data_IF_692484996750
#
_entry.id   IF_692484996750
#
_cell.length_a   1.000
_cell.length_b   1.000
_cell.length_c   1.000
_cell.angle_alpha   90.00
_cell.angle_beta   90.00
_cell.angle_gamma   90.00
#
_symmetry.space_group_name_H-M   'P 1'
#
loop_
_entity.id
_entity.type
_entity.pdbx_description
1 polymer ?
#
# COMPACT_ATOMS: atom_id res chain seq x y z
N UNK A 1 27.98 1.86 8.28
CA UNK A 1 26.20 0.90 8.42
C UNK A 1 26.12 0.10 6.66
N UNK A 2 26.50 -0.81 6.81
CA UNK A 2 25.53 -1.86 5.79
C UNK A 2 24.10 -1.75 5.56
N UNK A 3 24.14 -1.03 4.38
CA UNK A 3 22.46 -1.19 3.99
C UNK A 3 22.10 -2.86 3.72
N UNK A 4 21.04 -3.06 4.41
CA UNK A 4 20.14 -3.84 4.34
C UNK A 4 19.99 -4.65 2.48
N UNK A 5 19.70 -5.80 2.83
CA UNK A 5 19.91 -6.31 0.97
C UNK A 5 18.69 -6.29 0.77
N UNK A 6 18.60 -5.00 -0.24
CA UNK A 6 17.89 -4.92 -1.48
C UNK A 6 16.25 -5.29 -1.57
N UNK A 7 15.73 -5.80 -1.42
CA UNK A 7 14.38 -6.35 -2.10
C UNK A 7 13.13 -5.82 -1.08
N UNK A 8 13.48 -5.81 -0.29
CA UNK A 8 12.16 -4.98 1.05
C UNK A 8 12.82 -3.80 2.13
N UNK A 9 13.20 -3.09 0.92
CA UNK A 9 13.59 -1.38 1.71
C UNK A 9 12.30 -0.68 1.77
N UNK A 10 12.02 0.03 2.79
CA UNK A 10 10.66 1.15 2.40
C UNK A 10 10.93 2.14 1.55
N UNK A 11 12.21 2.27 1.03
CA UNK A 11 12.85 3.38 0.19
C UNK A 11 12.78 2.73 -1.11
N UNK A 12 12.54 1.81 -1.23
CA UNK A 12 12.52 1.07 -2.73
C UNK A 12 10.50 0.95 -2.99
N UNK A 13 9.92 0.82 -1.83
CA UNK A 13 8.81 0.66 -2.21
C UNK A 13 7.93 1.66 -2.18
N UNK A 14 8.41 3.20 -1.80
CA UNK A 14 8.06 4.51 -1.84
C UNK A 14 8.75 4.97 -3.30
N UNK A 15 9.41 4.26 -3.08
CA UNK A 15 10.33 5.16 -4.88
C UNK A 15 9.25 4.32 -6.46
N UNK A 16 8.36 3.18 -6.04
CA UNK A 16 7.00 3.19 -7.16
C UNK A 16 6.17 4.17 -7.08
N UNK A 17 5.98 4.81 -7.83
CA UNK A 17 4.68 6.01 -7.98
C UNK A 17 3.43 5.20 -8.04
N UNK A 18 2.52 4.51 -8.39
CA UNK A 18 1.47 3.40 -7.44
C UNK A 18 1.33 3.60 -6.28
N UNK A 19 2.42 2.83 -5.85
CA UNK A 19 2.30 2.84 -4.09
C UNK A 19 2.62 4.54 -3.33
N UNK A 20 3.58 5.03 -3.83
CA UNK A 20 2.91 6.59 -3.00
C UNK A 20 1.56 7.00 -3.49
N UNK A 21 0.89 6.93 -4.26
CA UNK A 21 -0.17 7.15 -4.56
C UNK A 21 -0.93 6.84 -3.51
N UNK A 22 -0.82 5.90 -3.38
CA UNK A 22 -1.18 4.79 -2.27
C UNK A 22 -1.34 5.18 -1.18
N UNK A 23 -0.11 5.23 -0.11
CA UNK A 23 0.70 6.37 0.51
C UNK A 23 -0.18 7.51 0.95
N UNK A 24 -0.02 8.73 -0.02
CA UNK A 24 -0.49 9.58 0.04
C UNK A 24 -2.06 9.86 0.30
N UNK A 25 -2.78 9.01 -0.04
CA UNK A 25 -4.22 8.88 -0.08
C UNK A 25 -4.39 8.24 1.23
N UNK A 26 -3.70 6.94 1.58
CA UNK A 26 -4.23 6.58 3.08
C UNK A 26 -3.38 8.08 4.35
N UNK A 27 -2.29 8.70 3.74
CA UNK A 27 -2.33 9.80 4.71
C UNK A 27 -3.04 10.59 5.32
N UNK A 28 -4.12 10.89 4.53
CA UNK A 28 -5.31 11.50 4.64
C UNK A 28 -6.42 10.91 5.62
N UNK A 29 -6.90 9.78 5.43
CA UNK A 29 -7.81 8.62 5.95
C UNK A 29 -7.29 7.52 6.24
N UNK A 30 -8.09 6.79 7.00
CA UNK A 30 -7.97 5.08 6.72
C UNK A 30 -9.02 5.04 5.75
N UNK A 31 -8.69 4.24 4.59
CA UNK A 31 -9.79 3.71 3.72
C UNK A 31 -9.95 2.35 3.58
N UNK A 32 -11.06 1.41 2.85
CA UNK A 32 -11.26 0.31 2.39
C UNK A 32 -10.60 0.18 1.01
N UNK A 33 -10.19 -1.09 0.50
CA UNK A 33 -9.52 -1.08 -0.76
C UNK A 33 -10.56 -0.99 -1.66
N UNK A 34 -11.51 -1.00 -1.62
CA UNK A 34 -12.52 -0.19 -2.23
C UNK A 34 -12.84 0.74 -2.80
N UNK A 35 -12.48 1.95 -1.54
CA UNK A 35 -12.25 3.00 -1.92
C UNK A 35 -10.98 3.62 -2.39
N UNK A 36 -9.88 2.78 -2.14
CA UNK A 36 -8.39 3.07 -3.16
C UNK A 36 -8.64 2.34 -4.55
N UNK A 37 -9.14 1.84 -4.47
CA UNK A 37 -9.66 1.30 -6.17
C UNK A 37 -10.59 2.24 -6.91
N UNK A 38 -11.56 3.31 -6.59
CA UNK A 38 -12.49 4.14 -6.82
C UNK A 38 -11.45 5.00 -6.76
N UNK A 39 -10.88 5.67 -6.00
CA UNK A 39 -9.93 7.02 -5.71
C UNK A 39 -8.68 6.78 -6.82
N UNK A 40 -8.31 5.91 -6.88
CA UNK A 40 -6.90 5.43 -8.16
C UNK A 40 -7.42 4.82 -9.21
N UNK A 41 -8.39 4.55 -9.44
CA UNK A 41 -8.82 4.30 -10.78
C UNK A 41 -8.04 2.89 -11.11
N UNK A 42 -7.56 2.32 -9.70
CA UNK A 42 -6.69 0.84 -10.19
C UNK A 42 -7.87 -0.62 -9.69
N UNK A 43 -7.51 -1.46 -10.65
CA UNK A 43 -7.95 -2.64 -10.68
C UNK A 43 -7.99 -3.21 -9.12
N UNK A 44 -8.61 -3.81 -8.36
CA UNK A 44 -8.85 -4.15 -6.80
C UNK A 44 -6.93 -5.30 -6.86
N UNK A 45 -6.92 -6.01 -7.95
CA UNK A 45 -5.76 -7.13 -7.95
C UNK A 45 -4.56 -5.93 -7.75
N UNK A 46 -4.52 -5.16 -8.56
CA UNK A 46 -2.97 -4.25 -8.77
C UNK A 46 -3.04 -3.27 -7.21
N UNK A 47 -4.60 -2.51 -6.54
CA UNK A 47 -3.93 -2.20 -5.65
C UNK A 47 -3.43 -3.53 -4.49
N UNK A 48 -4.31 -4.52 -4.08
CA UNK A 48 -3.76 -5.68 -3.39
C UNK A 48 -2.33 -5.89 -3.26
N UNK A 49 -1.92 -6.41 -4.63
CA UNK A 49 -0.76 -6.32 -4.93
C UNK A 49 0.54 -5.14 -4.13
N UNK A 50 -0.32 -4.06 -4.22
CA UNK A 50 0.62 -2.95 -3.82
C UNK A 50 0.76 -2.59 -2.20
N UNK A 51 -0.51 -3.17 -2.15
CA UNK A 51 -0.75 -3.10 0.18
C UNK A 51 0.00 -3.99 0.82
N UNK A 52 0.10 -5.32 -0.19
CA UNK A 52 1.09 -6.55 0.51
C UNK A 52 2.10 -5.96 0.60
N UNK A 53 3.11 -5.41 -0.56
CA UNK A 53 4.46 -5.35 -0.57
C UNK A 53 4.45 -3.87 0.24
N UNK A 54 3.64 -2.68 0.12
CA UNK A 54 3.49 -2.09 1.33
C UNK A 54 4.05 -2.28 2.65
N UNK A 55 3.04 -3.31 3.58
CA UNK A 55 2.83 -3.93 4.59
C UNK A 55 3.98 -5.06 5.11
N UNK A 56 4.38 -5.59 3.91
CA UNK A 56 6.56 -6.58 3.88
C UNK A 56 7.39 -5.22 4.36
N UNK A 57 7.10 -3.70 4.28
CA UNK A 57 8.13 -3.07 4.72
C UNK A 57 7.36 -2.43 5.85
N UNK A 58 6.22 -2.94 6.58
CA UNK A 58 6.03 -1.75 7.31
C UNK A 58 5.11 -0.22 7.19
N UNK A 59 5.22 0.07 5.74
CA UNK A 59 4.53 1.07 5.79
C UNK A 59 3.26 1.50 6.17
N UNK A 60 2.21 0.33 5.53
CA UNK A 60 1.05 0.46 6.01
C UNK A 60 0.25 -0.70 6.41
N UNK A 61 -0.73 -0.50 7.76
CA UNK A 61 -1.08 -1.37 8.75
C UNK A 61 -2.37 -2.01 8.07
N UNK A 62 -2.83 -2.56 7.77
CA UNK A 62 -4.40 -3.41 6.92
C UNK A 62 -5.09 -4.03 8.47
N UNK A 63 -6.34 -3.36 8.53
CA UNK A 63 -7.17 -4.22 10.15
C UNK A 63 -8.52 -4.72 9.09
N UNK A 64 -8.67 -5.83 9.18
CA UNK A 64 -9.82 -6.54 8.99
C UNK A 64 -11.09 -5.99 9.61
N UNK A 65 -12.03 -4.86 9.29
CA UNK A 65 -13.18 -5.02 10.07
C UNK A 65 -14.22 -5.98 9.82
N UNK A 66 -15.26 -6.80 10.39
CA UNK A 66 -15.96 -7.73 9.89
C UNK A 66 -16.38 -7.90 8.34
N UNK A 67 -16.60 -8.82 8.03
CA UNK A 67 -17.06 -8.91 6.68
C UNK A 67 -17.99 -8.25 5.98
N UNK A 68 -17.93 -7.20 4.94
CA UNK A 68 -18.26 -6.57 3.63
C UNK A 68 -18.01 -7.88 2.69
N UNK A 69 -19.34 -8.30 2.54
CA UNK A 69 -18.83 -9.27 0.87
C UNK A 69 -19.65 -8.49 0.10
#
# INVERSE_FOLDING_TARGET
MPRATTTSDAFNAVAEPRRREILEVLGSAELSVGELVARLGLAQPQVSKHLQVLRQVDLVHCRTVGRQR
#
